data_IF_966600404433
#
_entry.id   IF_966600404433
#
_cell.length_a   1.000
_cell.length_b   1.000
_cell.length_c   1.000
_cell.angle_alpha   90.00
_cell.angle_beta   90.00
_cell.angle_gamma   90.00
#
_symmetry.space_group_name_H-M   'P 1'
#
loop_
_entity.id
_entity.type
_entity.pdbx_description
1 polymer ?
#
# COMPACT_ATOMS: atom_id res chain seq x y z
N UNK A 1 21.26 39.48 -15.71
CA UNK A 1 22.73 39.35 -14.97
C UNK A 1 22.08 39.47 -13.67
N UNK A 2 22.59 38.47 -12.56
CA UNK A 2 22.21 38.00 -11.49
C UNK A 2 23.52 37.51 -9.95
N UNK A 3 24.20 38.17 -9.61
CA UNK A 3 25.18 37.88 -8.77
C UNK A 3 25.33 36.88 -8.01
N UNK A 4 25.79 36.26 -7.98
CA UNK A 4 26.26 34.91 -6.59
C UNK A 4 27.45 35.36 -6.08
N UNK A 5 26.38 35.89 -4.62
CA UNK A 5 27.51 36.01 -3.24
C UNK A 5 28.46 34.84 -3.45
N UNK A 6 29.06 35.37 -3.14
CA UNK A 6 30.82 35.00 -2.88
C UNK A 6 30.62 35.48 -1.04
N UNK A 7 29.66 34.30 0.04
CA UNK A 7 29.82 34.67 1.46
C UNK A 7 31.20 33.79 1.86
N UNK A 8 32.02 34.89 2.41
CA UNK A 8 33.65 34.35 2.98
C UNK A 8 33.46 33.47 3.76
N UNK A 9 32.15 33.73 4.77
CA UNK A 9 32.26 33.05 5.89
C UNK A 9 31.93 31.06 5.79
N UNK A 10 31.17 30.96 4.52
CA UNK A 10 31.64 29.44 4.39
C UNK A 10 32.85 28.85 4.20
N UNK A 11 33.40 29.82 3.42
CA UNK A 11 34.93 29.37 3.04
C UNK A 11 35.91 29.21 3.74
N UNK A 12 36.01 29.98 5.11
CA UNK A 12 36.70 29.58 6.16
C UNK A 12 36.46 28.50 6.96
N UNK A 13 35.12 28.26 7.35
CA UNK A 13 34.14 26.86 7.72
C UNK A 13 34.77 25.87 7.20
N UNK A 14 34.88 25.62 6.07
CA UNK A 14 35.56 24.71 5.26
C UNK A 14 37.32 24.29 5.01
N UNK A 15 37.60 25.52 5.66
CA UNK A 15 38.96 25.04 5.88
C UNK A 15 39.37 25.13 7.13
N UNK A 16 38.97 25.30 8.43
CA UNK A 16 38.69 24.65 9.45
C UNK A 16 38.30 23.27 9.74
N UNK A 17 37.38 22.64 8.95
CA UNK A 17 37.26 21.25 9.05
C UNK A 17 37.70 20.61 8.88
N UNK A 18 38.52 20.82 7.71
CA UNK A 18 40.02 20.05 6.73
C UNK A 18 41.46 20.27 7.69
N UNK A 19 41.53 21.32 8.43
CA UNK A 19 42.80 21.34 9.39
C UNK A 19 41.84 20.27 10.38
N UNK A 20 40.85 19.94 10.67
CA UNK A 20 40.93 19.36 12.46
C UNK A 20 40.64 18.38 11.51
N UNK A 21 40.24 17.58 10.31
CA UNK A 21 40.40 16.00 10.12
C UNK A 21 41.97 16.04 9.69
N UNK A 22 42.54 16.56 9.16
CA UNK A 22 44.09 16.19 8.85
C UNK A 22 44.76 15.85 10.49
N UNK A 23 44.18 16.04 11.16
CA UNK A 23 44.83 16.53 12.62
C UNK A 23 44.48 14.68 13.40
N UNK A 24 43.51 14.43 12.85
CA UNK A 24 43.44 12.68 12.82
C UNK A 24 43.08 11.51 12.49
N UNK A 25 44.39 11.44 11.13
CA UNK A 25 44.97 10.69 10.26
C UNK A 25 45.96 10.28 10.91
N UNK A 26 46.75 11.10 11.39
CA UNK A 26 48.54 10.79 11.99
C UNK A 26 48.44 9.62 13.30
N UNK A 27 47.65 9.18 13.99
CA UNK A 27 47.59 8.38 15.10
C UNK A 27 47.46 6.88 14.93
N UNK A 28 48.70 6.14 15.24
CA UNK A 28 49.11 4.08 15.27
C UNK A 28 48.06 3.85 16.74
N UNK A 29 47.32 3.15 16.47
CA UNK A 29 46.75 2.32 17.93
C UNK A 29 47.59 1.77 18.14
N UNK A 30 47.99 2.31 19.65
CA UNK A 30 48.37 1.45 20.49
C UNK A 30 47.87 1.24 21.86
N UNK A 31 47.90 0.42 22.97
CA UNK A 31 46.99 0.69 24.19
C UNK A 31 47.81 1.63 25.18
N UNK A 32 47.23 2.41 25.93
CA UNK A 32 47.41 2.49 27.24
C UNK A 32 46.38 3.62 27.74
N UNK A 33 45.60 3.01 29.01
CA UNK A 33 44.96 4.46 29.69
C UNK A 33 45.36 4.91 30.22
N UNK A 34 45.62 6.30 30.25
CA UNK A 34 45.52 7.09 31.33
C UNK A 34 44.56 7.77 32.25
N UNK A 35 44.72 8.02 33.66
CA UNK A 35 43.74 8.21 34.12
C UNK A 35 42.99 10.38 34.13
N UNK A 36 41.78 9.72 34.27
CA UNK A 36 41.00 11.15 34.07
C UNK A 36 41.60 12.72 34.47
N UNK A 37 42.17 13.34 34.00
CA UNK A 37 42.34 14.81 34.50
C UNK A 37 41.46 15.25 34.52
N UNK A 38 41.48 16.77 35.31
CA UNK A 38 40.46 17.07 36.27
C UNK A 38 39.95 18.25 35.42
N UNK A 39 38.67 18.23 35.18
CA UNK A 39 37.82 19.86 34.92
C UNK A 39 38.54 20.81 34.94
N UNK A 40 38.67 21.57 34.17
CA UNK A 40 39.15 22.79 33.72
C UNK A 40 37.84 23.87 33.74
N UNK A 41 37.56 24.41 35.05
CA UNK A 41 36.12 25.58 34.92
C UNK A 41 36.21 26.55 34.11
N UNK A 42 36.04 26.51 32.80
CA UNK A 42 35.79 27.64 32.20
C UNK A 42 34.91 28.03 32.45
N UNK A 43 34.92 29.26 33.00
CA UNK A 43 33.93 30.78 32.92
C UNK A 43 33.41 31.12 31.92
N UNK A 44 32.93 30.31 30.53
CA UNK A 44 32.18 31.05 29.53
C UNK A 44 31.20 32.00 29.67
N UNK A 45 30.95 33.21 29.74
CA UNK A 45 30.18 34.25 29.89
C UNK A 45 28.78 33.33 29.12
N UNK A 46 27.46 33.49 29.51
CA UNK A 46 26.10 33.29 29.05
C UNK A 46 25.63 34.26 27.71
N UNK A 47 26.55 33.44 26.87
CA UNK A 47 25.38 33.80 25.96
C UNK A 47 24.56 32.61 25.29
N UNK A 48 23.58 32.57 25.71
CA UNK A 48 22.56 31.19 25.68
C UNK A 48 22.23 31.60 23.70
N UNK A 49 22.67 30.06 23.34
CA UNK A 49 22.50 29.76 21.98
C UNK A 49 20.60 29.63 21.78
N UNK A 50 20.15 30.70 20.65
CA UNK A 50 18.59 30.70 20.00
C UNK A 50 18.04 29.00 19.78
N UNK A 51 19.31 28.38 18.99
CA UNK A 51 19.39 26.90 18.86
C UNK A 51 19.09 26.23 20.26
N UNK A 52 19.64 26.31 21.03
CA UNK A 52 19.62 25.84 22.13
C UNK A 52 18.31 25.79 23.01
N UNK A 53 18.13 26.71 22.88
CA UNK A 53 16.54 27.10 24.00
C UNK A 53 15.79 26.29 23.01
N UNK A 54 15.38 27.02 21.55
CA UNK A 54 14.19 26.30 20.25
C UNK A 54 14.05 24.86 20.51
N UNK A 55 15.39 23.84 20.61
CA UNK A 55 15.50 22.67 20.99
C UNK A 55 15.07 21.91 22.52
N UNK A 56 15.31 23.19 23.05
CA UNK A 56 14.54 22.71 24.78
C UNK A 56 13.17 22.89 24.53
N UNK A 57 12.54 24.05 24.24
CA UNK A 57 11.08 24.45 23.87
C UNK A 57 10.35 23.16 22.78
N UNK A 58 11.52 22.44 21.72
CA UNK A 58 10.61 21.62 21.43
C UNK A 58 10.35 20.44 22.11
N UNK A 59 11.19 19.92 22.86
CA UNK A 59 11.21 18.87 23.60
C UNK A 59 10.40 18.88 24.47
N UNK A 60 9.85 20.04 25.44
CA UNK A 60 8.86 19.95 26.54
C UNK A 60 7.86 20.12 25.55
N UNK A 61 7.85 20.61 24.92
CA UNK A 61 5.88 20.08 23.58
C UNK A 61 5.80 18.90 23.43
N UNK A 62 6.80 18.40 23.32
CA UNK A 62 6.98 16.60 22.64
C UNK A 62 6.48 16.06 23.87
N UNK A 63 6.99 16.25 25.13
CA UNK A 63 6.90 15.96 26.05
C UNK A 63 5.13 16.16 26.82
N UNK A 64 4.84 17.60 26.63
CA UNK A 64 3.61 17.33 26.46
C UNK A 64 2.51 16.72 25.72
N UNK A 65 2.93 16.67 24.51
CA UNK A 65 1.48 15.96 24.06
C UNK A 65 1.81 14.41 23.84
N UNK A 66 2.90 13.73 24.18
CA UNK A 66 3.45 12.49 25.04
C UNK A 66 2.30 12.13 26.07
N UNK A 67 2.37 12.73 27.13
CA UNK A 67 1.32 13.13 28.20
C UNK A 67 0.05 13.12 27.68
N UNK A 68 -0.49 14.05 27.03
CA UNK A 68 -1.42 13.78 26.46
C UNK A 68 -2.37 12.81 25.39
N UNK A 69 -1.31 12.44 25.09
CA UNK A 69 -1.60 10.73 24.09
C UNK A 69 -2.05 9.75 25.22
N UNK A 70 -1.16 9.73 25.86
CA UNK A 70 -1.40 8.86 27.58
C UNK A 70 -2.99 9.01 28.20
N UNK A 71 -3.00 10.12 28.33
CA UNK A 71 -4.20 10.57 28.93
C UNK A 71 -5.30 10.43 28.23
N UNK A 72 -5.51 10.57 27.06
CA UNK A 72 -5.98 9.60 25.79
C UNK A 72 -6.56 8.66 25.55
N UNK A 73 -5.08 7.95 25.75
CA UNK A 73 -6.08 6.44 25.98
C UNK A 73 -6.53 5.83 26.99
N UNK A 74 -5.81 6.52 28.35
CA UNK A 74 -6.51 6.32 29.84
C UNK A 74 -7.76 6.30 29.40
N UNK A 75 -8.27 7.55 28.90
CA UNK A 75 -10.06 8.01 28.95
C UNK A 75 -10.72 6.95 27.99
N UNK A 76 -9.98 6.71 26.86
CA UNK A 76 -10.24 5.45 25.88
C UNK A 76 -10.34 4.33 26.23
N UNK A 77 -9.56 3.72 27.59
CA UNK A 77 -10.12 2.47 28.33
C UNK A 77 -10.81 2.49 29.04
N UNK A 78 -11.08 3.59 29.89
CA UNK A 78 -11.99 4.32 30.92
C UNK A 78 -13.75 3.91 30.09
N UNK A 79 -13.59 4.50 29.04
CA UNK A 79 -14.96 4.77 28.24
C UNK A 79 -15.55 3.05 27.40
N UNK A 80 -14.29 2.31 27.40
CA UNK A 80 -14.62 1.16 26.81
C UNK A 80 -15.11 0.08 27.50
N UNK A 81 -14.38 0.45 29.30
CA UNK A 81 -14.93 -0.51 30.24
C UNK A 81 -16.25 -0.12 30.69
N UNK A 82 -16.70 1.23 30.31
CA UNK A 82 -18.08 1.51 30.93
C UNK A 82 -19.10 0.86 29.64
N UNK A 83 -18.75 1.22 28.46
CA UNK A 83 -19.81 0.47 27.49
C UNK A 83 -20.02 -0.88 27.65
N UNK A 84 -18.74 -1.69 27.99
CA UNK A 84 -18.62 -3.19 28.18
C UNK A 84 -19.78 -3.44 28.80
N UNK A 85 -19.62 -2.76 29.86
CA UNK A 85 -20.53 -2.47 31.43
C UNK A 85 -22.19 -2.32 31.29
N UNK A 86 -22.50 -1.30 29.98
CA UNK A 86 -23.62 -0.87 29.30
C UNK A 86 -24.26 -2.09 28.87
N UNK A 87 -23.31 -2.92 27.45
CA UNK A 87 -23.72 -4.02 26.90
C UNK A 87 -24.73 -5.36 28.32
N UNK A 88 -23.40 -4.93 29.27
CA UNK A 88 -23.49 -6.33 29.97
C UNK A 88 -25.20 -6.16 30.53
N UNK A 89 -25.23 -4.71 30.95
CA UNK A 89 -26.89 -4.80 31.94
C UNK A 89 -27.87 -4.17 30.92
N UNK A 90 -27.72 -4.00 29.70
CA UNK A 90 -28.46 -4.42 28.43
C UNK A 90 -29.32 -6.09 28.02
N UNK A 91 -28.69 -6.96 29.00
CA UNK A 91 -28.44 -7.90 28.50
C UNK A 91 -29.51 -8.60 29.59
N UNK A 92 -30.15 -8.24 30.23
CA UNK A 92 -30.40 -8.62 31.59
C UNK A 92 -32.37 -7.89 31.99
N UNK A 93 -32.41 -6.98 30.55
CA UNK A 93 -33.87 -6.66 30.40
C UNK A 93 -34.50 -6.47 29.21
N UNK A 94 -35.78 -6.99 28.51
CA UNK A 94 -36.21 -7.06 27.39
C UNK A 94 -36.15 -5.50 26.52
N UNK A 95 -36.23 -5.68 25.30
CA UNK A 95 -36.48 -4.73 24.76
C UNK A 95 -37.61 -3.57 25.04
N UNK A 96 -37.70 -2.02 24.83
CA UNK A 96 -38.43 -1.74 23.27
C UNK A 96 -37.74 -0.89 23.20
N UNK A 97 -38.29 -0.34 21.54
CA UNK A 97 -37.95 -0.02 20.33
C UNK A 97 -37.61 1.91 21.18
N UNK A 98 -36.73 2.49 20.69
CA UNK A 98 -37.06 3.99 20.31
C UNK A 98 -35.60 3.91 19.47
N UNK A 99 -35.84 4.33 18.01
CA UNK A 99 -34.94 5.32 17.47
C UNK A 99 -35.01 6.06 17.77
N UNK A 100 -33.67 7.32 17.48
CA UNK A 100 -34.10 8.77 17.71
C UNK A 100 -34.06 9.30 19.02
N UNK A 101 -32.89 9.70 19.77
CA UNK A 101 -32.51 10.40 20.32
C UNK A 101 -30.36 10.71 20.79
N UNK A 102 -29.95 10.07 19.91
CA UNK A 102 -28.35 10.55 19.89
C UNK A 102 -27.47 11.22 18.58
N UNK A 103 -28.22 12.32 18.50
CA UNK A 103 -27.67 13.29 17.14
C UNK A 103 -27.75 14.45 17.73
N UNK A 104 -26.56 15.17 19.09
CA UNK A 104 -26.07 16.16 19.40
C UNK A 104 -24.84 15.78 19.95
N UNK A 105 -23.84 16.92 19.91
CA UNK A 105 -22.36 16.62 20.25
C UNK A 105 -21.36 15.86 19.49
N UNK A 106 -21.36 16.27 18.40
CA UNK A 106 -20.15 15.95 17.38
C UNK A 106 -19.58 17.71 17.40
N UNK A 107 -18.17 18.07 17.22
CA UNK A 107 -17.72 19.29 16.81
C UNK A 107 -17.99 19.70 14.90
N UNK A 108 -18.13 20.29 14.70
CA UNK A 108 -18.34 20.33 13.25
C UNK A 108 -17.53 20.31 12.29
N UNK A 109 -16.19 20.10 12.60
CA UNK A 109 -14.98 20.32 11.97
C UNK A 109 -14.60 18.46 11.49
N UNK A 110 -15.39 17.50 12.54
CA UNK A 110 -14.95 16.11 11.78
C UNK A 110 -15.94 15.63 11.06
N UNK A 111 -17.28 16.11 10.83
CA UNK A 111 -18.29 15.95 9.77
C UNK A 111 -17.92 15.80 8.18
N UNK A 112 -17.13 16.73 8.18
CA UNK A 112 -16.38 17.14 6.39
C UNK A 112 -15.56 15.99 6.31
N UNK A 113 -14.62 15.38 7.46
CA UNK A 113 -13.66 14.56 7.12
C UNK A 113 -14.23 13.34 7.05
N UNK A 114 -15.45 13.00 7.98
CA UNK A 114 -15.67 11.37 8.09
C UNK A 114 -17.09 11.55 7.06
N UNK A 115 -17.50 12.37 6.65
CA UNK A 115 -18.13 12.84 5.07
C UNK A 115 -17.64 12.64 4.03
N UNK A 116 -16.50 12.97 3.67
CA UNK A 116 -15.89 12.74 2.36
C UNK A 116 -15.54 11.18 2.60
N UNK A 117 -14.66 10.49 3.70
CA UNK A 117 -14.50 9.33 3.70
C UNK A 117 -15.64 8.23 3.54
N UNK A 118 -16.89 8.96 3.89
CA UNK A 118 -18.37 8.25 4.02
C UNK A 118 -18.66 7.78 2.45
N UNK A 119 -18.64 9.05 1.86
CA UNK A 119 -19.37 9.21 0.70
C UNK A 119 -18.20 8.42 -0.22
N UNK A 120 -17.07 8.30 -0.35
CA UNK A 120 -16.10 7.42 -0.97
C UNK A 120 -16.19 5.94 -0.88
N UNK A 121 -16.90 5.59 0.34
CA UNK A 121 -17.17 3.69 1.08
C UNK A 121 -18.45 3.67 0.07
N UNK A 122 -19.59 4.75 0.23
CA UNK A 122 -20.85 4.43 -0.66
C UNK A 122 -20.62 4.47 -1.79
N UNK A 123 -19.96 4.91 -2.45
CA UNK A 123 -19.61 5.18 -4.10
C UNK A 123 -18.74 3.66 -4.51
N UNK A 124 -17.69 3.32 -3.39
CA UNK A 124 -17.27 2.06 -3.65
C UNK A 124 -18.21 0.79 -3.24
N UNK A 125 -19.94 1.04 -2.59
CA UNK A 125 -20.35 -0.50 -2.65
C UNK A 125 -21.54 -0.16 -3.18
N UNK A 126 -22.03 1.25 -4.01
CA UNK A 126 -22.84 1.02 -4.99
C UNK A 126 -22.67 0.79 -6.41
N UNK A 127 -21.10 0.85 -6.64
CA UNK A 127 -20.57 0.47 -7.98
C UNK A 127 -19.97 -0.80 -7.80
N UNK A 128 -19.69 -1.63 -6.73
CA UNK A 128 -19.78 -2.92 -6.56
C UNK A 128 -20.54 -4.25 -6.61
N UNK A 129 -22.37 -3.66 -6.43
CA UNK A 129 -23.36 -4.32 -6.84
C UNK A 129 -23.45 -3.90 -8.23
N UNK A 130 -23.55 -2.84 -8.67
CA UNK A 130 -23.62 -2.67 -10.18
C UNK A 130 -22.71 -3.12 -11.13
N UNK A 131 -21.53 -3.67 -11.06
CA UNK A 131 -20.55 -4.03 -11.87
C UNK A 131 -20.38 -5.41 -11.26
N UNK A 132 -21.08 -6.47 -10.42
CA UNK A 132 -21.13 -7.64 -10.45
C UNK A 132 -22.40 -8.34 -10.99
N UNK A 133 -23.76 -7.30 -11.03
CA UNK A 133 -24.78 -7.90 -11.51
C UNK A 133 -24.80 -7.55 -13.40
N UNK A 134 -24.13 -6.55 -13.67
CA UNK A 134 -23.50 -6.76 -14.74
C UNK A 134 -23.04 -7.53 -15.50
N UNK A 135 -21.85 -8.08 -14.89
CA UNK A 135 -20.60 -9.08 -15.48
C UNK A 135 -20.84 -10.31 -15.58
N UNK A 136 -22.04 -10.82 -14.74
CA UNK A 136 -23.07 -12.31 -14.52
C UNK A 136 -23.96 -12.41 -15.91
N UNK A 137 -24.26 -11.15 -16.74
CA UNK A 137 -25.14 -11.48 -17.46
C UNK A 137 -24.39 -11.73 -19.05
N UNK A 138 -22.80 -11.42 -19.40
CA UNK A 138 -22.48 -11.38 -20.38
C UNK A 138 -21.58 -12.79 -20.70
N UNK A 139 -21.96 -13.69 -20.12
CA UNK A 139 -21.39 -14.91 -20.55
C UNK A 139 -22.19 -15.82 -21.13
N UNK A 140 -22.47 -15.26 -22.63
CA UNK A 140 -23.02 -16.06 -23.92
C UNK A 140 -24.75 -15.84 -23.79
N UNK A 141 -24.59 -14.50 -24.37
CA UNK A 141 -26.02 -14.82 -25.80
C UNK A 141 -25.81 -13.52 -26.81
N UNK A 142 -25.02 -14.27 -28.01
CA UNK A 142 -25.60 -13.59 -29.32
C UNK A 142 -24.77 -13.06 -30.88
N UNK A 143 -25.64 -13.96 -31.45
CA UNK A 143 -24.61 -13.44 -33.15
C UNK A 143 -26.11 -12.93 -33.93
N UNK A 144 -25.36 -11.90 -34.89
CA UNK A 144 -26.27 -11.19 -36.04
C UNK A 144 -26.65 -10.15 -35.75
N UNK A 145 -26.99 -8.34 -35.92
CA UNK A 145 -26.63 -8.07 -37.46
C UNK A 145 -25.61 -6.89 -37.36
N UNK A 146 -25.46 -6.13 -38.75
CA UNK A 146 -25.08 -5.03 -39.30
C UNK A 146 -26.21 -4.27 -39.56
N UNK A 147 -25.48 -3.28 -39.87
CA UNK A 147 -24.30 -1.85 -40.78
C UNK A 147 -24.51 -0.71 -39.72
N UNK A 148 -24.14 0.58 -40.55
CA UNK A 148 -23.24 1.38 -40.56
C UNK A 148 -23.63 2.95 -40.13
N UNK A 149 -22.61 3.86 -39.52
CA UNK A 149 -22.30 5.09 -39.88
C UNK A 149 -23.15 6.53 -39.13
N UNK A 150 -22.87 7.68 -39.09
CA UNK A 150 -21.59 8.09 -38.46
C UNK A 150 -21.85 9.30 -37.82
N UNK A 151 -20.89 10.30 -37.07
CA UNK A 151 -20.44 11.45 -36.50
C UNK A 151 -19.30 12.16 -35.95
N UNK A 152 -18.32 12.31 -36.21
CA UNK A 152 -17.43 13.34 -36.23
C UNK A 152 -17.67 14.19 -34.70
N UNK A 153 -17.05 14.91 -33.85
CA UNK A 153 -15.99 14.86 -33.63
C UNK A 153 -15.88 15.48 -31.77
N UNK A 154 -14.75 14.94 -30.88
CA UNK A 154 -13.82 15.95 -30.73
C UNK A 154 -12.82 15.04 -29.86
N UNK A 155 -12.80 14.01 -30.23
CA UNK A 155 -12.00 13.22 -29.02
C UNK A 155 -10.38 12.24 -29.51
N UNK A 156 -10.27 13.33 -30.69
CA UNK A 156 -8.71 12.91 -31.45
C UNK A 156 -7.31 13.20 -30.72
N UNK A 157 -6.92 13.64 -29.87
CA UNK A 157 -5.80 13.74 -28.61
C UNK A 157 -5.47 13.11 -28.11
N UNK A 158 -6.84 12.54 -27.29
CA UNK A 158 -6.13 11.45 -25.66
C UNK A 158 -6.63 10.14 -26.51
N UNK A 159 -6.69 10.07 -27.67
CA UNK A 159 -7.08 8.25 -28.09
C UNK A 159 -6.01 7.73 -29.08
N UNK A 160 -5.10 8.60 -28.44
CA UNK A 160 -3.33 7.55 -28.61
C UNK A 160 -2.34 7.70 -27.54
N UNK A 161 -3.09 8.00 -26.53
CA UNK A 161 -2.40 7.35 -25.35
C UNK A 161 -2.22 6.10 -24.86
N UNK A 162 -1.58 5.44 -24.70
CA UNK A 162 -1.41 4.02 -24.21
C UNK A 162 -1.47 4.46 -22.59
N UNK A 163 -2.70 4.43 -21.58
CA UNK A 163 -2.40 4.35 -20.38
C UNK A 163 -1.18 3.03 -19.50
N UNK A 164 -0.74 2.37 -20.57
CA UNK A 164 -0.05 1.00 -19.45
C UNK A 164 1.08 1.32 -20.34
N UNK A 165 1.80 2.69 -21.46
CA UNK A 165 3.15 2.65 -21.88
C UNK A 165 4.15 3.24 -20.75
N UNK A 166 5.21 2.60 -20.76
CA UNK A 166 6.16 3.82 -19.82
C UNK A 166 6.14 5.04 -19.94
N UNK A 167 5.65 5.92 -18.99
CA UNK A 167 5.55 7.34 -19.13
C UNK A 167 6.07 8.10 -17.66
N UNK A 168 5.76 8.93 -17.65
CA UNK A 168 6.87 9.68 -16.36
C UNK A 168 5.82 9.99 -15.48
N UNK A 169 6.26 9.81 -14.29
CA UNK A 169 5.52 8.92 -12.60
C UNK A 169 5.60 10.44 -12.33
N UNK A 170 4.00 10.45 -11.57
CA UNK A 170 3.51 11.60 -10.67
C UNK A 170 4.03 10.79 -9.18
N UNK A 171 4.90 11.51 -8.23
CA UNK A 171 5.01 11.21 -7.22
C UNK A 171 3.49 11.46 -5.92
N UNK A 172 3.25 12.69 -6.41
CA UNK A 172 1.85 13.08 -5.86
C UNK A 172 0.85 12.24 -5.99
N UNK A 173 0.13 11.99 -7.05
CA UNK A 173 -1.01 11.15 -7.53
C UNK A 173 -0.44 9.43 -7.23
N UNK A 174 0.65 8.90 -7.11
CA UNK A 174 1.00 7.48 -7.01
C UNK A 174 0.32 7.00 -8.07
N UNK A 175 0.27 5.45 -7.95
CA UNK A 175 -0.63 4.58 -8.50
C UNK A 175 -1.28 3.83 -8.19
N UNK A 176 -1.98 2.85 -9.03
CA UNK A 176 -2.88 2.77 -8.71
C UNK A 176 -2.54 0.62 -9.09
N UNK A 177 -3.07 0.22 -8.31
CA UNK A 177 -2.97 -1.85 -8.41
C UNK A 177 -4.09 -1.66 -9.14
N UNK A 178 -4.51 -2.63 -9.92
CA UNK A 178 -5.48 -3.24 -10.21
C UNK A 178 -5.17 -4.98 -9.68
N UNK A 179 -5.74 -5.68 -8.41
CA UNK A 179 -6.09 -7.01 -8.75
C UNK A 179 -7.08 -7.44 -9.56
N UNK A 180 -6.76 -8.19 -10.34
CA UNK A 180 -7.97 -8.90 -11.46
C UNK A 180 -8.41 -9.84 -11.26
N UNK A 181 -7.34 -10.90 -11.05
CA UNK A 181 -8.05 -12.42 -10.90
C UNK A 181 -6.39 -13.03 -10.23
N UNK A 182 -6.62 -14.36 -9.63
CA UNK A 182 -5.92 -15.46 -9.34
C UNK A 182 -6.24 -16.40 -10.44
N UNK A 183 -5.31 -17.38 -10.97
CA UNK A 183 -5.72 -18.52 -11.52
C UNK A 183 -5.39 -19.16 -11.56
N UNK A 184 -5.44 -21.19 -12.01
CA UNK A 184 -4.67 -21.86 -11.72
C UNK A 184 -4.83 -22.84 -10.02
N UNK A 185 -5.41 -22.20 -9.22
CA UNK A 185 -5.57 -22.57 -8.11
C UNK A 185 -6.23 -24.02 -7.62
N UNK A 186 -5.12 -24.38 -7.01
CA UNK A 186 -5.89 -26.15 -6.58
C UNK A 186 -7.39 -26.37 -6.09
N UNK A 187 -7.81 -26.61 -7.00
CA UNK A 187 -9.29 -27.32 -6.62
C UNK A 187 -9.95 -27.38 -5.58
N UNK A 188 -9.12 -27.83 -4.73
CA UNK A 188 -9.75 -28.20 -2.97
C UNK A 188 -9.50 -26.81 -2.40
N UNK A 189 -8.88 -25.36 -3.15
CA UNK A 189 -9.10 -24.11 -2.37
C UNK A 189 -10.91 -23.86 -2.52
N UNK A 190 -11.69 -23.37 -1.66
CA UNK A 190 -12.77 -22.41 -2.08
C UNK A 190 -13.03 -21.44 -2.07
N UNK A 191 -12.01 -20.46 -0.79
CA UNK A 191 -11.84 -19.22 -0.32
C UNK A 191 -10.36 -18.20 -0.70
N UNK A 192 -10.13 -17.32 -1.02
CA UNK A 192 -8.86 -16.81 -1.10
C UNK A 192 -9.00 -15.33 -0.19
N UNK A 193 -8.14 -14.80 0.29
CA UNK A 193 -7.63 -12.97 0.00
C UNK A 193 -6.75 -12.79 0.15
N UNK A 194 -6.23 -11.44 -0.11
CA UNK A 194 -5.09 -10.81 -0.33
C UNK A 194 -4.83 -10.18 0.67
N UNK A 195 -3.38 -10.20 1.59
CA UNK A 195 -2.94 -8.94 2.12
C UNK A 195 -1.65 -8.43 1.47
N UNK A 196 -1.90 -7.07 1.37
CA UNK A 196 -1.03 -6.31 0.35
C UNK A 196 -0.29 -5.76 1.21
N UNK A 197 1.37 -5.49 1.29
CA UNK A 197 1.84 -4.24 2.01
C UNK A 197 3.13 -4.00 1.01
N UNK A 198 3.79 -2.21 0.67
CA UNK A 198 4.41 -1.99 0.50
C UNK A 198 5.79 -2.36 1.37
N UNK A 199 6.75 -2.96 0.49
CA UNK A 199 8.26 -3.13 1.25
C UNK A 199 9.58 -2.52 0.89
N UNK A 200 10.22 -2.05 1.30
CA UNK A 200 11.44 -1.54 1.69
C UNK A 200 12.70 -2.01 2.31
N UNK A 201 13.88 -2.55 1.43
CA UNK A 201 14.85 -3.68 2.11
C UNK A 201 15.32 -2.56 3.27
N UNK A 202 14.75 -1.46 3.37
CA UNK A 202 16.01 -0.80 5.36
C UNK A 202 14.83 -0.54 5.81
N UNK A 203 13.42 -0.40 5.43
CA UNK A 203 12.44 -0.46 6.60
C UNK A 203 11.37 -0.92 6.54
N UNK A 204 11.57 -2.04 6.41
CA UNK A 204 10.90 -3.18 6.18
C UNK A 204 9.44 -3.30 5.48
N UNK A 205 8.06 -3.86 6.00
CA UNK A 205 6.94 -3.81 5.62
C UNK A 205 6.45 -2.67 6.37
N UNK A 206 5.46 -2.10 5.48
CA UNK A 206 4.61 -0.96 5.53
C UNK A 206 3.27 -1.20 6.12
N UNK A 207 2.57 -0.81 6.31
CA UNK A 207 0.98 -1.40 7.07
C UNK A 207 0.52 -2.27 5.70
N UNK A 208 -0.60 -3.10 6.56
CA UNK A 208 -0.64 -4.14 5.67
C UNK A 208 -2.18 -3.46 5.40
N UNK A 209 -2.54 -3.97 4.23
CA UNK A 209 -4.09 -3.75 3.88
C UNK A 209 -4.57 -4.65 3.13
N UNK A 210 -5.19 -5.43 3.71
CA UNK A 210 -6.47 -6.76 3.68
C UNK A 210 -7.65 -6.68 2.73
N UNK A 211 -7.32 -7.14 1.77
CA UNK A 211 -8.75 -7.40 0.54
C UNK A 211 -10.22 -8.05 1.05
N UNK A 212 -10.86 -7.80 0.42
CA UNK A 212 -12.53 -8.43 0.66
C UNK A 212 -12.12 -10.14 0.49
N UNK A 213 -12.65 -11.36 1.64
CA UNK A 213 -12.59 -12.73 1.54
C UNK A 213 -13.51 -12.58 0.09
N UNK A 214 -12.64 -13.84 -1.07
CA UNK A 214 -13.30 -14.00 -2.24
C UNK A 214 -13.72 -15.55 -2.69
N UNK A 215 -14.83 -15.82 -2.95
CA UNK A 215 -14.95 -17.17 -3.46
C UNK A 215 -14.66 -17.79 -4.24
N UNK A 216 -13.74 -18.97 -4.52
CA UNK A 216 -13.49 -19.68 -5.69
C UNK A 216 -14.22 -20.03 -6.59
N UNK A 217 -14.05 -20.41 -7.57
CA UNK A 217 -15.06 -20.57 -8.54
C UNK A 217 -14.17 -21.70 -9.81
N UNK A 218 -14.85 -22.67 -9.73
CA UNK A 218 -14.21 -23.97 -10.37
C UNK A 218 -14.22 -23.15 -12.07
N UNK A 219 -12.95 -23.86 -12.70
CA UNK A 219 -12.47 -23.50 -14.36
C UNK A 219 -11.93 -24.84 -14.72
N UNK A 220 -12.61 -25.01 -15.87
CA UNK A 220 -11.60 -26.01 -16.86
C UNK A 220 -11.42 -25.76 -18.35
N UNK A 221 -10.38 -25.42 -18.36
CA UNK A 221 -9.28 -25.20 -19.00
C UNK A 221 -9.68 -25.96 -20.33
N UNK A 222 -10.71 -25.87 -21.61
CA UNK A 222 -11.04 -26.83 -22.81
C UNK A 222 -9.80 -27.91 -23.45
N UNK A 223 -8.67 -27.38 -22.99
CA UNK A 223 -7.40 -28.20 -23.29
C UNK A 223 -6.43 -28.86 -22.53
N UNK A 224 -7.15 -28.81 -20.84
CA UNK A 224 -6.85 -29.69 -19.61
C UNK A 224 -7.99 -30.21 -18.74
N UNK A 225 -7.95 -31.57 -18.93
CA UNK A 225 -8.86 -31.98 -18.23
C UNK A 225 -9.13 -31.86 -16.57
N UNK A 226 -7.88 -31.12 -15.56
CA UNK A 226 -7.51 -31.14 -14.33
C UNK A 226 -8.41 -29.87 -14.09
N UNK A 227 -9.77 -30.33 -13.39
CA UNK A 227 -10.50 -28.69 -12.76
C UNK A 227 -9.35 -28.53 -11.91
N UNK A 228 -9.18 -26.87 -11.92
CA UNK A 228 -8.58 -25.84 -11.19
C UNK A 228 -9.75 -24.94 -10.79
N UNK A 229 -9.20 -23.88 -9.93
CA UNK A 229 -10.16 -22.67 -9.48
C UNK A 229 -9.63 -21.65 -9.76
N UNK A 230 -10.22 -20.60 -10.41
CA UNK A 230 -10.12 -18.93 -9.98
C UNK A 230 -10.58 -18.47 -8.97
N UNK A 231 -10.10 -17.29 -8.68
CA UNK A 231 -10.88 -16.09 -7.54
C UNK A 231 -10.55 -14.61 -8.67
N UNK A 232 -11.68 -14.18 -8.83
CA UNK A 232 -12.04 -13.51 -9.31
C UNK A 232 -11.36 -11.91 -8.30
N UNK A 233 -10.98 -11.10 -8.53
CA UNK A 233 -10.79 -9.98 -7.33
C UNK A 233 -11.20 -8.67 -7.93
N UNK A 234 -10.94 -8.30 -9.09
CA UNK A 234 -11.85 -7.14 -9.37
C UNK A 234 -11.47 -5.77 -8.93
N UNK A 235 -10.26 -5.73 -7.74
CA UNK A 235 -10.25 -4.40 -7.04
C UNK A 235 -9.39 -3.44 -7.36
N UNK A 236 -9.63 -2.47 -7.09
CA UNK A 236 -8.55 -1.06 -7.70
C UNK A 236 -7.87 -0.76 -5.98
N UNK A 237 -6.40 -0.74 -6.01
CA UNK A 237 -6.22 -0.02 -4.78
C UNK A 237 -5.18 0.78 -4.66
N UNK A 238 -5.27 1.90 -4.54
CA UNK A 238 -4.58 3.28 -4.84
C UNK A 238 -3.81 3.44 -4.00
N UNK A 239 -2.47 4.10 -4.15
CA UNK A 239 -1.11 4.08 -3.50
C UNK A 239 -0.94 5.59 -3.99
N UNK A 240 -1.60 6.70 -3.32
CA UNK A 240 -0.28 8.09 -3.29
C UNK A 240 0.20 8.13 -2.66
N UNK A 241 0.89 9.34 -2.76
CA UNK A 241 2.13 9.92 -2.41
C UNK A 241 3.55 8.81 -2.56
N UNK A 242 3.39 7.84 -2.97
CA UNK A 242 4.65 6.71 -3.14
C UNK A 242 5.96 7.38 -3.84
N UNK A 243 7.30 7.40 -3.33
CA UNK A 243 8.36 7.86 -4.44
C UNK A 243 8.40 6.73 -4.96
N UNK A 244 8.96 7.63 -6.59
CA UNK A 244 9.66 6.29 -7.24
C UNK A 244 10.96 6.16 -7.08
N UNK A 245 11.32 4.85 -6.16
CA UNK A 245 12.08 4.50 -5.91
C UNK A 245 12.04 2.62 -6.60
N UNK A 246 13.44 2.25 -6.98
CA UNK A 246 13.85 1.32 -7.02
C UNK A 246 13.62 -0.16 -6.19
N UNK A 247 14.21 0.68 -5.22
CA UNK A 247 14.31 -0.44 -4.05
C UNK A 247 12.87 -0.91 -3.40
N UNK A 248 11.87 0.23 -3.74
CA UNK A 248 10.03 -0.24 -3.59
C UNK A 248 9.75 -1.30 -4.18
N UNK A 249 9.39 -2.00 -3.17
CA UNK A 249 8.60 -3.57 -3.60
C UNK A 249 7.33 -3.73 -3.08
N UNK A 250 5.99 -4.60 -3.43
CA UNK A 250 4.59 -4.78 -2.86
C UNK A 250 5.04 -6.52 -2.95
N UNK A 251 4.59 -6.92 -1.23
CA UNK A 251 4.77 -8.13 -0.66
C UNK A 251 3.43 -8.40 -0.77
N UNK A 252 2.73 -9.44 -1.35
CA UNK A 252 1.38 -10.03 -1.37
C UNK A 252 1.23 -11.44 -0.83
N UNK A 253 0.55 -11.48 0.46
CA UNK A 253 0.09 -12.84 1.46
C UNK A 253 -0.86 -12.96 0.51
N UNK A 254 -1.31 -14.80 0.11
CA UNK A 254 -2.69 -15.19 -0.31
C UNK A 254 -2.62 -15.95 1.16
N UNK A 255 -4.36 -15.43 1.70
CA UNK A 255 -4.75 -16.81 2.67
C UNK A 255 -5.65 -17.54 1.80
N UNK A 256 -6.08 -18.86 2.41
CA UNK A 256 -7.02 -19.35 1.47
C UNK A 256 -7.67 -20.21 2.27
N UNK A 257 -8.60 -20.91 2.19
CA UNK A 257 -9.43 -21.96 2.93
C UNK A 257 -10.18 -22.90 2.01
N UNK A 258 -9.96 -24.32 2.13
CA UNK A 258 -10.50 -25.45 1.63
C UNK A 258 -12.32 -25.60 1.98
N UNK A 259 -13.06 -24.41 2.92
CA UNK A 259 -13.79 -23.89 3.33
C UNK A 259 -14.85 -23.51 2.47
N UNK A 260 -15.95 -23.24 2.02
CA UNK A 260 -16.33 -22.62 1.69
C UNK A 260 -17.27 -21.60 2.22
N UNK A 261 -17.43 -21.15 3.34
CA UNK A 261 -18.10 -20.68 4.12
C UNK A 261 -17.04 -20.19 5.31
N UNK A 262 -15.47 -20.21 4.86
CA UNK A 262 -14.51 -19.48 6.14
C UNK A 262 -15.08 -18.20 6.12
N UNK A 263 -14.78 -18.21 7.51
CA UNK A 263 -14.95 -16.97 8.52
C UNK A 263 -13.35 -16.15 8.12
N UNK A 264 -12.86 -14.85 7.93
CA UNK A 264 -11.95 -14.51 7.75
C UNK A 264 -10.73 -15.05 8.42
N UNK A 265 -10.95 -15.31 9.73
CA UNK A 265 -9.80 -15.79 10.84
C UNK A 265 -10.03 -17.26 10.87
N UNK A 266 -10.56 -18.49 9.93
CA UNK A 266 -10.32 -19.32 9.11
C UNK A 266 -9.56 -19.74 7.64
N UNK A 267 -9.20 -18.20 7.24
CA UNK A 267 -8.26 -18.62 5.87
C UNK A 267 -6.57 -18.26 6.84
N UNK A 268 -5.82 -19.11 5.97
CA UNK A 268 -4.54 -19.26 6.54
C UNK A 268 -3.44 -18.95 5.09
N UNK A 269 -2.10 -18.59 5.57
CA UNK A 269 -1.71 -17.90 4.25
C UNK A 269 -1.01 -19.32 3.99
N UNK A 270 -0.75 -19.34 2.78
CA UNK A 270 -0.84 -20.68 1.96
C UNK A 270 0.71 -20.37 0.92
N UNK A 271 0.59 -19.19 0.69
CA UNK A 271 0.95 -18.78 -1.11
C UNK A 271 1.54 -17.34 -0.54
N UNK A 272 2.38 -16.63 -1.74
CA UNK A 272 2.87 -15.48 -1.29
C UNK A 272 3.65 -14.77 -3.23
N UNK A 273 3.81 -13.64 -3.08
CA UNK A 273 4.37 -13.12 -4.35
C UNK A 273 5.16 -12.05 -3.58
N UNK A 274 6.21 -11.45 -4.44
CA UNK A 274 6.91 -10.24 -4.30
C UNK A 274 7.07 -9.33 -5.93
N UNK A 275 6.22 -8.37 -5.83
CA UNK A 275 6.11 -7.00 -7.40
C UNK A 275 7.34 -6.65 -7.33
N UNK A 276 8.15 -6.26 -8.12
CA UNK A 276 8.57 -4.75 -8.29
C UNK A 276 7.75 -3.47 -9.16
N UNK A 277 8.24 -2.15 -8.45
CA UNK A 277 7.42 -1.35 -8.52
C UNK A 277 7.85 -0.32 -9.74
N UNK A 278 9.43 0.00 -9.54
CA UNK A 278 9.82 0.49 -10.65
C UNK A 278 11.18 0.33 -11.43
N UNK A 279 11.18 0.81 -12.20
CA UNK A 279 12.07 0.16 -12.90
C UNK A 279 13.60 0.60 -12.91
N UNK A 280 14.44 0.61 -13.37
CA UNK A 280 15.94 0.93 -13.42
C UNK A 280 15.99 2.75 -13.15
N UNK A 281 15.44 3.41 -14.13
CA UNK A 281 15.00 4.97 -14.34
C UNK A 281 14.03 5.40 -13.50
N UNK A 282 13.60 4.89 -12.20
CA UNK A 282 12.49 5.04 -11.36
C UNK A 282 11.21 5.43 -12.02
N UNK A 283 10.78 5.00 -13.34
CA UNK A 283 9.79 4.57 -14.04
C UNK A 283 8.54 3.63 -13.42
N UNK A 284 6.93 3.64 -12.87
CA UNK A 284 6.84 2.65 -12.52
C UNK A 284 6.33 1.76 -14.10
N UNK A 285 6.85 0.36 -13.09
CA UNK A 285 6.35 -1.11 -14.17
C UNK A 285 4.97 -0.71 -14.79
N UNK A 286 4.57 -0.06 -15.42
CA UNK A 286 2.98 0.27 -15.63
C UNK A 286 2.63 -1.15 -16.51
N UNK A 287 1.70 -1.51 -16.57
CA UNK A 287 1.61 -2.64 -17.67
C UNK A 287 0.39 -3.49 -17.46
N UNK A 288 0.50 -4.43 -17.88
CA UNK A 288 -0.51 -5.79 -17.73
C UNK A 288 0.76 -6.97 -17.59
N UNK A 289 0.41 -7.85 -15.45
CA UNK A 289 1.47 -8.37 -15.53
C UNK A 289 0.80 -9.70 -14.87
N UNK A 290 1.22 -10.65 -15.12
CA UNK A 290 1.18 -11.81 -13.91
C UNK A 290 2.42 -12.51 -13.21
N UNK A 291 1.94 -13.12 -11.93
CA UNK A 291 3.12 -13.40 -11.15
C UNK A 291 2.58 -15.04 -10.79
N UNK A 292 3.60 -16.72 -11.11
CA UNK A 292 3.37 -17.37 -9.92
C UNK A 292 3.62 -16.88 -8.83
N UNK A 293 2.26 -17.23 -7.85
CA UNK A 293 2.43 -17.68 -6.40
C UNK A 293 3.47 -18.30 -6.06
N UNK A 294 4.23 -18.27 -5.12
CA UNK A 294 5.29 -18.75 -4.29
C UNK A 294 4.89 -19.57 -2.80
N UNK A 295 5.38 -20.65 -2.60
CA UNK A 295 4.77 -21.18 -1.52
C UNK A 295 5.99 -21.01 -0.54
N UNK A 296 5.41 -21.27 0.75
CA UNK A 296 6.26 -20.55 2.02
C UNK A 296 7.70 -21.54 2.26
N UNK A 297 8.33 -20.51 3.19
CA UNK A 297 8.17 -19.44 3.98
C UNK A 297 8.37 -18.19 2.50
N UNK A 298 7.25 -17.11 3.70
CA UNK A 298 7.57 -15.68 3.04
C UNK A 298 9.06 -14.94 2.93
N UNK A 299 9.68 -14.50 1.90
CA UNK A 299 10.94 -14.03 2.08
C UNK A 299 11.10 -12.52 1.70
N UNK A 300 10.51 -11.88 2.01
CA UNK A 300 10.60 -10.30 1.97
C UNK A 300 11.24 -9.30 1.93
N UNK A 301 12.39 -9.97 2.54
CA UNK A 301 13.89 -9.43 2.34
C UNK A 301 14.85 -9.91 0.89
N UNK A 302 14.20 -11.02 1.02
CA UNK A 302 14.89 -11.09 -0.63
C UNK A 302 15.20 -10.71 -1.99
N UNK A 303 15.93 -10.92 -2.98
CA UNK A 303 15.68 -9.67 -3.83
C UNK A 303 14.79 -11.11 -5.51
N UNK A 304 14.81 -10.05 -6.10
CA UNK A 304 13.22 -10.86 -7.09
C UNK A 304 14.21 -12.15 -7.64
N UNK A 305 15.27 -11.61 -8.70
CA UNK A 305 15.82 -12.81 -8.89
C UNK A 305 16.48 -14.18 -8.26
N UNK A 306 16.01 -14.01 -6.84
CA UNK A 306 16.18 -15.02 -5.93
C UNK A 306 14.78 -15.74 -5.96
N UNK A 307 13.82 -14.63 -5.68
CA UNK A 307 12.50 -15.36 -5.51
C UNK A 307 11.65 -15.91 -6.48
N UNK A 308 12.31 -15.55 -7.57
CA UNK A 308 11.56 -16.17 -9.06
C UNK A 308 11.53 -17.53 -8.86
N UNK A 309 13.21 -17.87 -8.57
CA UNK A 309 13.44 -19.63 -8.30
C UNK A 309 12.90 -20.01 -7.47
N UNK A 310 12.06 -19.47 -6.18
CA UNK A 310 11.71 -19.64 -5.31
C UNK A 310 10.36 -21.19 -5.90
N UNK A 311 10.67 -21.90 -4.85
CA UNK A 311 9.07 -22.89 -5.25
C UNK A 311 8.07 -22.44 -5.45
N UNK A 312 7.23 -23.09 -6.74
CA UNK A 312 5.43 -22.15 -6.66
C UNK A 312 4.78 -22.78 -5.87
N UNK A 313 3.38 -22.22 -5.95
CA UNK A 313 2.24 -22.61 -4.93
C UNK A 313 1.52 -23.38 -5.85
N UNK A 314 2.15 -24.68 -6.61
CA UNK A 314 1.74 -25.44 -7.78
C UNK A 314 1.44 -24.36 -8.49
N UNK A 315 1.07 -24.04 -9.47
CA UNK A 315 0.27 -23.80 -11.22
C UNK A 315 -0.15 -22.11 -10.81
N UNK A 316 -0.56 -22.10 -9.61
CA UNK A 316 -1.69 -20.53 -8.93
C UNK A 316 -0.63 -19.34 -9.75
N UNK A 317 -1.12 -18.32 -10.20
CA UNK A 317 -0.76 -16.73 -10.81
C UNK A 317 -1.49 -15.77 -10.48
N UNK A 318 -1.42 -14.77 -9.97
CA UNK A 318 -1.80 -13.76 -9.87
C UNK A 318 -1.69 -12.66 -10.87
N UNK A 319 -2.95 -11.92 -11.33
CA UNK A 319 -2.88 -11.18 -12.86
C UNK A 319 -3.27 -10.00 -12.01
N UNK A 320 -2.44 -9.06 -12.34
CA UNK A 320 -2.61 -7.69 -12.33
C UNK A 320 -2.58 -6.70 -13.00
N UNK A 321 -2.58 -5.01 -12.78
CA UNK A 321 -2.36 -4.46 -13.76
C UNK A 321 -1.48 -3.14 -12.48
N UNK A 322 -0.44 -2.26 -12.84
CA UNK A 322 -0.10 -1.33 -12.90
C UNK A 322 -0.50 0.01 -13.35
N UNK A 323 -0.97 1.23 -12.83
CA UNK A 323 -1.03 2.08 -13.45
C UNK A 323 -0.70 2.92 -12.89
N UNK A 324 -0.23 4.38 -13.77
CA UNK A 324 -0.26 5.62 -13.17
C UNK A 324 -1.66 5.97 -12.37
N UNK A 325 -1.76 6.89 -11.42
CA UNK A 325 -2.83 6.94 -11.04
C UNK A 325 -3.88 8.18 -12.04
N UNK A 326 -2.97 9.07 -12.83
CA UNK A 326 -3.58 9.75 -13.97
C UNK A 326 -4.64 8.85 -15.11
N UNK A 327 -4.37 7.90 -15.34
CA UNK A 327 -4.79 6.88 -16.28
C UNK A 327 -5.37 5.85 -15.76
N UNK A 328 -5.92 5.76 -14.25
CA UNK A 328 -6.34 4.86 -13.64
C UNK A 328 -7.80 4.84 -14.07
N UNK A 329 -8.46 5.80 -14.52
CA UNK A 329 -9.92 5.65 -14.70
C UNK A 329 -10.01 4.66 -16.30
N UNK A 330 -9.38 5.06 -17.25
CA UNK A 330 -9.58 4.98 -18.48
C UNK A 330 -8.91 3.13 -18.58
N UNK A 331 -8.49 2.87 -17.09
CA UNK A 331 -8.64 1.35 -16.53
C UNK A 331 -9.37 0.36 -16.05
N UNK A 332 -10.48 1.35 -15.61
CA UNK A 332 -11.06 0.89 -14.84
C UNK A 332 -11.97 -0.05 -15.08
N UNK A 333 -12.64 0.08 -16.80
CA UNK A 333 -13.55 -0.69 -17.48
C UNK A 333 -12.71 -1.60 -18.39
N UNK A 334 -11.57 -2.05 -17.73
CA UNK A 334 -10.84 -3.20 -18.76
C UNK A 334 -11.00 -4.91 -18.31
N UNK A 335 -11.62 -5.32 -19.43
CA UNK A 335 -12.42 -6.62 -19.79
C UNK A 335 -11.48 -7.57 -19.22
N UNK A 336 -12.00 -7.86 -17.55
CA UNK A 336 -11.89 -8.78 -16.70
C UNK A 336 -12.00 -10.32 -17.22
N UNK A 337 -11.30 -10.74 -17.74
CA UNK A 337 -11.60 -12.66 -18.16
C UNK A 337 -10.30 -13.60 -18.38
N UNK A 338 -10.60 -14.76 -18.05
CA UNK A 338 -10.01 -15.89 -18.37
C UNK A 338 -9.04 -15.75 -19.68
N UNK A 339 -10.30 -15.28 -21.02
CA UNK A 339 -10.66 -14.96 -22.16
C UNK A 339 -8.97 -14.38 -23.10
N UNK A 340 -8.45 -13.41 -21.74
CA UNK A 340 -7.35 -12.69 -22.10
C UNK A 340 -6.40 -12.85 -21.08
N UNK A 341 -6.13 -13.83 -20.58
CA UNK A 341 -4.99 -13.85 -20.22
C UNK A 341 -3.64 -14.05 -20.90
N UNK A 342 -3.77 -14.16 -21.86
CA UNK A 342 -2.48 -13.73 -22.84
C UNK A 342 -1.87 -12.38 -23.31
N UNK A 343 -2.93 -11.43 -22.82
CA UNK A 343 -2.88 -9.90 -23.08
C UNK A 343 -1.71 -9.43 -21.19
N UNK A 344 -1.69 -10.36 -20.48
CA UNK A 344 -0.73 -10.65 -19.33
C UNK A 344 0.22 -10.91 -19.37
N UNK A 345 1.38 -9.89 -19.34
CA UNK A 345 3.33 -11.32 -19.93
C UNK A 345 3.45 -10.86 -18.09
N UNK A 346 4.75 -12.12 -18.17
CA UNK A 346 5.66 -11.59 -17.03
C UNK A 346 6.42 -10.38 -17.08
N UNK A 347 6.69 -9.98 -15.49
CA UNK A 347 7.35 -8.28 -15.69
C UNK A 347 8.98 -9.56 -15.92
N UNK A 348 9.69 -8.15 -16.77
CA UNK A 348 11.40 -8.24 -16.47
C UNK A 348 11.37 -8.31 -15.80
N UNK A 349 12.50 -8.83 -15.08
CA UNK A 349 13.29 -8.61 -13.78
C UNK A 349 14.34 -8.56 -13.95
#
# INVERSE_FOLDING_TARGET
MQSGGHDASIITRYSDLEYNLSAYEDYPWTKDYPEPLKQVQYQSERHIDPITEGLKLANEQNQRLQNELHEMHKKFDTLSARTKQLELSVSTNGMPNSIDKYDRYLPPKAITYERSVRENKNDQFDQHEHSQQKSLNTLDKRITHASPAPSISTSNINKLRNPLAPQSYDPVGGFIIFFDFIANLPSTIQQCCLITSIHHPKSGLGEPSQLQPLKCEQYIDGKNDEPMNIALIATKQPVPGCPPQQALTIVIEVQTSTNKKASSEELQTNAWTKLALFDNKNRLYSGRWKVPLKALPIRQDESLAVISRAPTFGRAELYYRLVNSQDGDDQSDAPLSLKHRDHYAYPLQ
#
